data_IF_291755752835
#
_entry.id   IF_291755752835
#
_cell.length_a   1.000
_cell.length_b   1.000
_cell.length_c   1.000
_cell.angle_alpha   90.00
_cell.angle_beta   90.00
_cell.angle_gamma   90.00
#
_symmetry.space_group_name_H-M   'P 1'
#
loop_
_entity.id
_entity.type
_entity.pdbx_description
1 polymer ?
#
# COMPACT_ATOMS: atom_id res chain seq x y z
N UNK A 1 17.27 1.89 -2.28
CA UNK A 1 16.98 3.09 -2.27
C UNK A 1 17.49 4.29 -1.38
N UNK A 2 17.89 5.23 -1.34
CA UNK A 2 18.15 6.02 -0.37
C UNK A 2 17.24 7.43 -0.39
N UNK A 3 16.17 6.95 0.31
CA UNK A 3 14.58 8.37 0.34
C UNK A 3 15.72 9.37 1.19
N UNK A 4 16.22 10.08 0.48
CA UNK A 4 16.47 11.48 1.01
C UNK A 4 14.54 12.46 0.87
N UNK A 5 14.25 11.81 2.22
CA UNK A 5 12.97 12.03 2.87
C UNK A 5 12.80 13.49 3.34
N UNK A 6 13.76 14.68 3.17
CA UNK A 6 13.87 16.13 2.96
C UNK A 6 12.58 16.98 2.57
N UNK A 7 11.84 16.56 1.79
CA UNK A 7 10.58 16.99 0.80
C UNK A 7 9.72 16.87 2.28
N UNK A 8 9.48 15.74 3.21
CA UNK A 8 8.17 15.63 4.09
C UNK A 8 8.48 16.24 5.77
N UNK A 9 10.28 17.09 5.51
CA UNK A 9 10.17 17.62 6.94
C UNK A 9 9.31 18.75 7.40
N UNK A 10 8.45 18.65 8.39
CA UNK A 10 7.16 19.46 8.95
C UNK A 10 6.39 19.38 8.09
N UNK A 11 5.97 17.93 7.47
CA UNK A 11 4.67 17.83 6.37
C UNK A 11 3.82 17.29 7.60
N UNK A 12 3.86 16.47 8.75
CA UNK A 12 2.89 15.62 9.40
C UNK A 12 2.40 16.78 10.35
N UNK A 13 2.96 18.00 10.56
CA UNK A 13 2.05 19.16 11.11
C UNK A 13 1.55 20.28 10.38
N UNK A 14 2.09 20.15 9.07
CA UNK A 14 0.96 20.84 8.20
C UNK A 14 -0.50 19.83 7.96
N UNK A 15 -0.58 18.67 7.84
CA UNK A 15 -1.68 17.64 8.02
C UNK A 15 -1.96 17.36 9.17
N UNK A 16 -1.71 17.79 10.49
CA UNK A 16 -2.22 18.06 11.64
C UNK A 16 -2.93 19.21 11.76
N UNK A 17 -2.48 20.61 11.74
CA UNK A 17 -3.11 21.89 11.33
C UNK A 17 -3.82 21.85 10.20
N UNK A 18 -4.56 20.53 8.91
CA UNK A 18 -5.19 20.72 7.89
C UNK A 18 -4.90 22.13 7.13
N UNK A 19 -3.40 22.31 7.07
CA UNK A 19 -3.04 23.38 6.34
C UNK A 19 -2.38 22.47 4.67
N UNK A 20 -3.44 21.95 4.17
CA UNK A 20 -3.36 20.95 2.90
C UNK A 20 -2.45 21.76 2.04
N UNK A 21 -3.08 22.75 2.16
CA UNK A 21 -2.48 23.98 0.83
C UNK A 21 -1.15 24.15 0.60
N UNK A 22 -0.68 24.22 1.62
CA UNK A 22 0.78 24.46 1.96
C UNK A 22 1.97 23.54 2.15
N UNK A 23 1.05 22.30 2.15
CA UNK A 23 1.63 21.09 2.15
C UNK A 23 1.70 20.75 0.86
N UNK A 24 0.76 21.00 -0.19
CA UNK A 24 0.46 20.81 -1.70
C UNK A 24 2.27 21.61 -2.38
N UNK A 25 2.03 22.99 -1.72
CA UNK A 25 2.78 23.76 -1.99
C UNK A 25 3.97 23.49 -2.10
N UNK A 26 4.68 22.61 -0.54
CA UNK A 26 5.54 22.05 -0.06
C UNK A 26 6.19 20.52 -1.34
N UNK A 27 5.01 20.09 -1.53
CA UNK A 27 5.60 18.83 -2.06
C UNK A 27 5.85 19.01 -4.13
N UNK A 28 5.31 19.94 -4.08
CA UNK A 28 5.32 20.39 -5.65
C UNK A 28 6.57 21.94 -5.66
N UNK A 29 6.90 22.48 -5.32
CA UNK A 29 7.98 23.23 -5.07
C UNK A 29 9.76 22.00 -4.82
N UNK A 30 9.05 20.40 -4.11
CA UNK A 30 10.37 19.75 -4.01
C UNK A 30 10.13 19.00 -5.40
N UNK A 31 9.42 19.00 -6.71
CA UNK A 31 9.25 17.91 -7.40
C UNK A 31 10.45 18.26 -8.08
N UNK A 32 11.28 18.53 -8.61
CA UNK A 32 12.47 18.93 -9.52
C UNK A 32 13.52 18.25 -8.39
N UNK A 33 13.47 18.49 -7.31
CA UNK A 33 14.66 17.91 -6.94
C UNK A 33 14.92 16.39 -6.35
N UNK A 34 13.43 15.88 -6.13
CA UNK A 34 12.92 14.66 -5.29
C UNK A 34 12.27 13.81 -6.15
N UNK A 35 11.48 14.22 -7.01
CA UNK A 35 10.66 13.44 -7.86
C UNK A 35 11.32 13.17 -9.05
N UNK A 36 12.28 12.92 -9.31
CA UNK A 36 12.56 12.39 -10.72
C UNK A 36 12.13 11.21 -11.08
N UNK A 37 12.54 10.88 -12.62
CA UNK A 37 11.27 9.84 -13.37
C UNK A 37 11.32 8.85 -12.49
N UNK A 38 11.92 7.95 -11.57
CA UNK A 38 12.11 6.92 -10.97
C UNK A 38 11.27 7.15 -9.96
N UNK A 39 10.60 8.32 -9.09
CA UNK A 39 9.81 8.53 -7.82
C UNK A 39 8.30 9.01 -8.88
N UNK A 40 8.12 8.82 -9.96
CA UNK A 40 6.89 9.68 -10.48
C UNK A 40 5.60 8.75 -9.95
N UNK A 41 5.51 7.87 -9.50
CA UNK A 41 4.66 7.01 -8.53
C UNK A 41 4.58 7.60 -7.32
N UNK A 42 5.20 7.94 -6.84
CA UNK A 42 5.18 8.63 -4.99
C UNK A 42 4.52 9.68 -5.37
N UNK A 43 5.30 10.44 -6.40
CA UNK A 43 4.71 11.99 -6.36
C UNK A 43 3.34 12.00 -6.79
N UNK A 44 2.90 11.24 -8.00
CA UNK A 44 1.49 11.33 -8.03
C UNK A 44 0.47 10.80 -6.68
N UNK A 45 1.10 9.79 -5.80
CA UNK A 45 0.27 9.71 -5.23
C UNK A 45 0.16 10.35 -3.72
N UNK A 46 1.71 10.90 -3.19
CA UNK A 46 1.24 12.01 -2.24
C UNK A 46 0.42 13.13 -2.80
N UNK A 47 0.69 13.94 -4.02
CA UNK A 47 0.00 15.17 -4.34
C UNK A 47 -1.53 14.80 -4.52
N UNK A 48 -1.81 13.54 -5.30
CA UNK A 48 -3.44 12.91 -5.12
C UNK A 48 -3.70 12.88 -4.00
N UNK A 49 -3.53 12.35 -3.06
CA UNK A 49 -3.54 12.41 -1.29
C UNK A 49 -3.90 13.70 -1.22
N UNK A 50 -2.82 14.18 -1.26
CA UNK A 50 -2.83 16.11 -0.69
C UNK A 50 -4.19 16.85 -1.24
N UNK A 51 -4.54 16.92 -2.39
CA UNK A 51 -5.55 17.13 -3.13
C UNK A 51 -6.72 16.59 -2.73
N UNK A 52 -7.26 15.47 -2.69
CA UNK A 52 -8.46 14.84 -2.06
C UNK A 52 -8.32 15.48 -0.59
N UNK A 53 -7.79 15.27 0.23
CA UNK A 53 -7.63 16.23 1.69
C UNK A 53 -7.93 17.27 1.31
N UNK A 54 -7.48 18.30 0.70
CA UNK A 54 -8.21 19.34 0.51
C UNK A 54 -9.31 19.86 -0.64
N UNK A 55 -10.09 18.55 -0.73
CA UNK A 55 -11.15 18.61 -1.27
C UNK A 55 -11.37 18.78 -3.10
N UNK A 56 -10.22 19.01 -3.42
CA UNK A 56 -9.81 19.03 -4.58
C UNK A 56 -10.21 18.19 -5.59
N UNK A 57 -11.17 17.25 -5.39
CA UNK A 57 -11.68 15.82 -6.00
C UNK A 57 -11.05 15.75 -7.81
N UNK A 58 -10.68 16.53 -8.17
CA UNK A 58 -11.08 16.72 -9.72
C UNK A 58 -9.60 16.68 -9.81
N UNK A 59 -8.59 17.15 -9.12
CA UNK A 59 -7.29 17.39 -9.55
C UNK A 59 -6.83 15.95 -8.79
N UNK A 60 -7.06 15.57 -7.65
CA UNK A 60 -7.11 14.32 -7.23
C UNK A 60 -7.17 13.22 -8.31
N UNK A 61 -8.31 12.95 -8.77
CA UNK A 61 -8.58 11.81 -9.52
C UNK A 61 -7.84 12.01 -10.76
N UNK A 62 -6.78 13.09 -11.18
CA UNK A 62 -6.34 13.20 -12.48
C UNK A 62 -4.68 12.65 -11.41
N UNK A 63 -4.47 13.05 -10.43
CA UNK A 63 -3.00 13.03 -9.98
C UNK A 63 -2.71 10.91 -9.35
N UNK A 64 -4.16 11.37 -9.23
CA UNK A 64 -4.33 9.25 -8.52
C UNK A 64 -4.40 8.62 -10.18
N UNK A 65 -4.81 9.17 -11.10
CA UNK A 65 -4.76 7.82 -12.03
C UNK A 65 -3.45 8.22 -12.99
N UNK A 66 -2.80 9.05 -12.82
CA UNK A 66 -1.33 9.44 -13.23
C UNK A 66 -0.52 8.51 -12.74
N UNK A 67 -0.97 8.20 -10.97
CA UNK A 67 -0.36 7.35 -10.30
C UNK A 67 -0.75 5.74 -10.59
N UNK A 68 -2.12 5.52 -11.18
CA UNK A 68 -2.48 3.58 -11.53
C UNK A 68 -2.18 3.79 -12.74
N UNK A 69 -2.03 4.01 -13.82
CA UNK A 69 -1.45 4.02 -15.38
C UNK A 69 -0.09 4.33 -15.18
N UNK A 70 0.65 4.62 -14.24
CA UNK A 70 1.91 4.28 -14.05
C UNK A 70 2.58 2.86 -13.63
N UNK A 71 1.59 2.40 -12.62
CA UNK A 71 1.97 1.56 -11.64
C UNK A 71 1.40 0.48 -12.84
N UNK A 72 0.61 0.74 -13.77
CA UNK A 72 0.15 -0.66 -14.49
C UNK A 72 1.39 -0.74 -15.44
N UNK A 73 2.01 0.40 -16.29
CA UNK A 73 3.22 0.51 -16.87
C UNK A 73 4.49 -0.49 -16.54
N UNK A 74 4.46 -0.21 -15.15
CA UNK A 74 5.98 -0.48 -14.97
C UNK A 74 5.66 -2.44 -14.21
N UNK A 75 4.60 -2.15 -13.83
CA UNK A 75 4.04 -3.63 -13.62
C UNK A 75 4.19 -4.60 -15.13
N UNK A 76 3.99 -3.95 -16.11
CA UNK A 76 4.00 -5.02 -17.64
C UNK A 76 5.75 -4.78 -17.89
N UNK A 77 6.63 -3.76 -17.29
CA UNK A 77 7.64 -3.81 -17.40
C UNK A 77 8.09 -4.52 -16.90
N UNK A 78 8.04 -5.31 -15.59
CA UNK A 78 8.42 -5.81 -14.54
C UNK A 78 7.95 -6.94 -15.04
N UNK A 79 6.87 -7.58 -15.57
CA UNK A 79 6.73 -9.01 -15.97
C UNK A 79 7.74 -9.00 -17.08
N UNK A 80 8.17 -8.21 -18.04
CA UNK A 80 9.25 -8.13 -19.66
C UNK A 80 10.19 -8.88 -18.79
N UNK A 81 10.95 -7.56 -17.98
CA UNK A 81 12.05 -8.00 -17.37
C UNK A 81 12.57 -9.54 -16.50
N UNK A 82 11.30 -10.27 -16.31
CA UNK A 82 11.71 -10.96 -15.34
C UNK A 82 12.31 -12.04 -15.84
N UNK A 83 12.22 -12.38 -17.71
CA UNK A 83 12.53 -13.29 -18.18
C UNK A 83 13.89 -13.15 -18.02
N UNK A 84 14.88 -11.79 -18.27
CA UNK A 84 16.50 -11.24 -18.52
C UNK A 84 17.23 -10.86 -17.58
N UNK A 85 16.10 -10.16 -16.51
CA UNK A 85 16.61 -9.07 -15.78
C UNK A 85 16.84 -8.90 -14.16
N UNK A 86 16.83 -10.46 -13.58
CA UNK A 86 17.19 -11.23 -11.92
C UNK A 86 18.65 -10.64 -12.12
N UNK A 87 19.66 -10.21 -12.94
CA UNK A 87 20.64 -9.85 -13.00
C UNK A 87 20.94 -8.61 -13.20
N UNK A 88 20.15 -7.35 -13.20
CA UNK A 88 20.56 -6.19 -13.35
C UNK A 88 20.34 -5.38 -11.83
N UNK A 89 21.24 -4.44 -11.12
CA UNK A 89 21.37 -3.39 -10.19
C UNK A 89 20.43 -3.13 -9.60
N UNK A 90 20.14 -3.10 -7.90
CA UNK A 90 18.80 -2.80 -8.28
C UNK A 90 18.44 -1.02 -7.93
N UNK A 91 19.35 -0.82 -8.18
CA UNK A 91 19.84 1.02 -7.92
C UNK A 91 19.30 1.58 -8.94
N UNK A 92 18.77 0.68 -10.38
CA UNK A 92 18.39 1.53 -11.14
C UNK A 92 16.50 1.20 -11.65
N UNK A 93 15.69 0.74 -10.66
CA UNK A 93 14.53 0.11 -10.54
C UNK A 93 13.69 1.56 -10.31
N UNK A 94 12.92 2.23 -11.11
CA UNK A 94 11.83 2.81 -10.78
C UNK A 94 10.76 2.76 -8.93
N UNK A 95 10.61 3.44 -8.87
CA UNK A 95 9.31 2.91 -7.77
C UNK A 95 7.93 2.63 -8.51
N UNK A 96 7.50 1.74 -8.06
CA UNK A 96 6.16 1.32 -8.90
C UNK A 96 5.01 0.71 -7.84
N UNK A 97 5.06 1.62 -6.88
CA UNK A 97 3.93 1.42 -5.76
C UNK A 97 4.17 0.06 -5.56
N UNK A 98 3.06 0.06 -3.81
CA UNK A 98 2.94 -1.34 -3.55
C UNK A 98 1.62 -1.78 -3.66
N UNK A 99 1.23 -3.02 -3.83
CA UNK A 99 -0.08 -3.42 -4.12
C UNK A 99 -1.27 -3.07 -3.36
N UNK A 100 -0.84 -2.85 -2.22
CA UNK A 100 -2.50 -1.94 -1.42
C UNK A 100 -2.21 -0.68 -1.94
N UNK A 101 -1.20 -0.08 -2.31
CA UNK A 101 -1.72 1.59 -2.49
C UNK A 101 -2.31 1.91 -4.48
N UNK A 102 -2.00 0.31 -4.98
CA UNK A 102 -2.48 0.23 -6.22
C UNK A 102 -4.03 0.34 -5.98
N UNK A 103 -4.66 -0.38 -5.00
CA UNK A 103 -6.25 -0.76 -4.71
C UNK A 103 -6.37 0.51 -4.13
N UNK A 104 -6.10 0.55 -3.39
CA UNK A 104 -6.52 2.31 -2.38
C UNK A 104 -6.74 3.21 -3.34
N UNK A 105 -5.63 3.42 -4.43
CA UNK A 105 -5.80 4.27 -5.64
C UNK A 105 -7.55 4.70 -5.81
N UNK A 106 -7.99 2.77 -6.22
CA UNK A 106 -9.78 3.19 -6.56
C UNK A 106 -9.95 3.46 -5.22
N UNK A 107 -9.76 3.48 -4.15
CA UNK A 107 -10.92 3.96 -3.24
C UNK A 107 -10.86 5.50 -2.74
N UNK A 108 -9.63 6.17 -2.96
CA UNK A 108 -10.03 6.90 -2.82
C UNK A 108 -10.22 7.75 -4.18
N UNK A 109 -10.15 7.67 -4.59
CA UNK A 109 -10.46 8.20 -6.63
C UNK A 109 -12.30 7.94 -6.51
N UNK A 110 -12.85 6.79 -5.70
CA UNK A 110 -14.43 6.31 -5.57
C UNK A 110 -14.70 7.18 -4.49
N UNK A 111 -14.11 7.84 -3.41
CA UNK A 111 -14.42 8.55 -2.51
C UNK A 111 -14.41 10.12 -2.87
N UNK A 112 -13.35 10.70 -3.42
CA UNK A 112 -13.66 11.97 -4.92
C UNK A 112 -14.48 12.28 -5.31
N UNK A 113 -14.63 10.70 -6.12
CA UNK A 113 -16.24 11.04 -7.38
C UNK A 113 -17.23 11.18 -6.47
N UNK A 114 -17.61 10.55 -5.46
CA UNK A 114 -19.08 10.43 -4.24
C UNK A 114 -19.05 11.96 -3.84
N UNK A 115 -17.67 12.55 -3.00
CA UNK A 115 -17.61 14.24 -3.06
C UNK A 115 -18.21 15.13 -4.45
N UNK A 116 -17.81 14.59 -5.71
CA UNK A 116 -18.30 15.31 -6.61
C UNK A 116 -19.66 15.01 -7.27
N UNK A 117 -20.91 14.31 -5.94
CA UNK A 117 -21.90 13.66 -6.75
C UNK A 117 -21.84 12.36 -7.78
N UNK A 118 -20.59 12.30 -8.53
CA UNK A 118 -20.89 11.04 -9.45
C UNK A 118 -20.90 10.14 -9.14
N UNK A 119 -22.07 9.44 -9.11
CA UNK A 119 -22.14 7.84 -8.22
C UNK A 119 -21.52 7.00 -9.70
N UNK A 120 -21.96 6.86 -10.75
CA UNK A 120 -21.70 5.98 -11.62
C UNK A 120 -20.14 5.88 -11.81
N UNK A 121 -19.34 7.06 -11.90
CA UNK A 121 -17.81 7.00 -12.16
C UNK A 121 -17.39 6.24 -10.52
N UNK A 122 -17.67 6.67 -9.19
CA UNK A 122 -17.67 6.09 -7.95
C UNK A 122 -17.58 4.29 -8.30
N UNK A 123 -18.67 4.11 -8.67
CA UNK A 123 -18.69 2.78 -8.80
C UNK A 123 -17.95 2.08 -10.16
N UNK A 124 -17.66 2.95 -10.90
CA UNK A 124 -16.36 2.33 -11.80
C UNK A 124 -15.40 2.19 -10.78
N UNK A 125 -14.64 3.21 -10.48
CA UNK A 125 -13.60 2.58 -9.46
C UNK A 125 -13.81 1.37 -7.99
N UNK A 126 -14.70 1.53 -7.66
CA UNK A 126 -15.25 0.38 -6.94
C UNK A 126 -15.22 -1.03 -7.98
N UNK A 127 -15.41 -1.17 -9.23
CA UNK A 127 -15.28 -2.19 -9.71
C UNK A 127 -14.13 -2.28 -10.03
N UNK A 128 -13.35 -1.94 -10.29
CA UNK A 128 -11.84 -1.66 -10.54
C UNK A 128 -10.82 -2.19 -9.55
N UNK A 129 -11.60 -2.25 -8.08
CA UNK A 129 -11.23 -2.58 -7.06
C UNK A 129 -11.16 -4.19 -7.08
N UNK A 130 -12.69 -4.80 -7.40
CA UNK A 130 -12.69 -6.00 -7.34
C UNK A 130 -11.84 -7.00 -8.48
N UNK A 131 -11.43 -5.90 -9.98
CA UNK A 131 -10.40 -6.28 -10.64
C UNK A 131 -9.11 -6.87 -10.39
N UNK A 132 -8.55 -5.61 -9.79
CA UNK A 132 -7.16 -5.74 -9.18
C UNK A 132 -7.28 -6.46 -8.43
N UNK A 133 -7.98 -7.10 -7.22
CA UNK A 133 -8.10 -8.04 -6.34
C UNK A 133 -7.88 -9.39 -6.93
N UNK A 134 -8.75 -9.89 -8.46
CA UNK A 134 -9.10 -11.19 -9.17
C UNK A 134 -7.87 -11.59 -9.59
N UNK A 135 -7.02 -10.41 -9.95
CA UNK A 135 -5.89 -10.78 -10.96
C UNK A 135 -4.73 -10.26 -10.27
N UNK A 136 -4.51 -10.34 -9.15
CA UNK A 136 -3.27 -10.04 -7.87
C UNK A 136 -2.42 -10.86 -7.67
N UNK A 137 -3.22 -12.50 -7.67
CA UNK A 137 -2.23 -13.42 -7.43
C UNK A 137 -1.86 -13.62 -9.05
N UNK A 138 -2.58 -13.90 -10.22
CA UNK A 138 -2.07 -14.47 -11.86
C UNK A 138 -0.99 -13.78 -12.19
N UNK A 139 -0.89 -11.98 -11.40
CA UNK A 139 -0.05 -11.25 -11.32
C UNK A 139 1.07 -11.58 -11.03
N UNK A 140 1.11 -12.43 -10.16
CA UNK A 140 2.30 -13.16 -9.50
C UNK A 140 3.21 -14.32 -9.86
N UNK A 141 1.56 -14.92 -10.16
CA UNK A 141 2.01 -16.66 -10.93
C UNK A 141 2.54 -16.63 -11.89
N UNK A 142 2.30 -15.76 -13.07
CA UNK A 142 2.92 -15.10 -14.15
C UNK A 142 4.50 -14.48 -13.95
N UNK A 143 4.31 -13.98 -13.34
CA UNK A 143 6.01 -13.61 -12.65
C UNK A 143 7.05 -14.74 -12.65
N UNK A 144 6.17 -15.70 -11.90
CA UNK A 144 6.99 -16.81 -11.34
C UNK A 144 7.22 -18.07 -12.27
N UNK A 145 6.02 -18.31 -13.39
CA UNK A 145 6.19 -19.18 -14.47
C UNK A 145 7.37 -18.58 -15.63
N UNK A 146 7.32 -17.08 -15.86
CA UNK A 146 8.32 -16.62 -16.68
C UNK A 146 9.78 -16.72 -15.77
N UNK A 147 10.17 -16.39 -15.12
CA UNK A 147 11.53 -16.48 -14.48
C UNK A 147 11.68 -18.11 -14.72
N UNK A 148 10.65 -19.09 -13.77
CA UNK A 148 11.14 -20.45 -13.74
C UNK A 148 11.28 -21.12 -15.36
N UNK A 149 11.21 -20.69 -16.22
CA UNK A 149 11.08 -20.63 -17.71
C UNK A 149 12.92 -20.38 -18.14
N UNK A 150 13.33 -19.39 -17.63
CA UNK A 150 14.83 -18.79 -17.71
C UNK A 150 15.75 -19.66 -17.66
N UNK A 151 16.59 -19.71 -18.86
CA UNK A 151 18.15 -20.36 -18.80
C UNK A 151 18.77 -20.10 -17.97
N UNK A 152 18.64 -18.89 -17.46
CA UNK A 152 19.55 -18.14 -16.21
C UNK A 152 18.75 -18.78 -14.72
N UNK A 153 17.96 -19.20 -14.50
CA UNK A 153 17.98 -19.68 -13.22
C UNK A 153 18.50 -20.93 -12.62
N UNK A 154 18.84 -19.94 -11.32
CA UNK A 154 19.60 -20.95 -10.35
C UNK A 154 18.39 -21.48 -9.55
N UNK A 155 17.67 -21.16 -9.52
CA UNK A 155 16.48 -22.10 -8.60
C UNK A 155 15.01 -21.81 -8.98
N UNK A 156 13.90 -22.88 -9.40
CA UNK A 156 12.85 -22.34 -8.89
C UNK A 156 12.32 -21.73 -7.93
N UNK A 157 11.33 -20.57 -7.93
CA UNK A 157 10.69 -20.28 -6.79
C UNK A 157 9.05 -20.25 -6.97
N UNK A 158 8.16 -20.33 -5.64
CA UNK A 158 6.53 -20.07 -6.05
C UNK A 158 6.07 -18.50 -5.16
N UNK A 159 5.23 -18.63 -5.80
CA UNK A 159 4.65 -17.09 -4.85
C UNK A 159 3.97 -17.40 -3.96
N UNK A 160 3.77 -16.31 -2.62
CA UNK A 160 3.17 -16.43 -2.23
C UNK A 160 1.67 -16.60 -2.51
N UNK A 161 0.31 -17.08 -1.57
CA UNK A 161 -1.31 -16.19 -1.82
C UNK A 161 -1.37 -15.51 -1.32
N UNK A 162 -2.62 -14.97 -1.83
CA UNK A 162 -2.92 -13.76 -1.32
C UNK A 162 -4.55 -14.32 -0.50
N UNK A 163 -4.60 -13.85 0.59
CA UNK A 163 -6.22 -14.20 1.34
C UNK A 163 -7.06 -12.75 1.31
N UNK A 164 -6.32 -11.97 0.52
CA UNK A 164 -7.23 -10.74 0.01
C UNK A 164 -7.76 -10.63 -0.99
N UNK A 165 -9.30 -10.82 -1.44
CA UNK A 165 -10.13 -11.38 -2.26
C UNK A 165 -10.83 -10.44 -2.28
N UNK A 166 -11.49 -9.89 -1.77
CA UNK A 166 -12.94 -9.10 -1.36
C UNK A 166 -12.51 -7.89 -0.31
N UNK A 167 -12.50 -6.82 -0.93
CA UNK A 167 -12.49 -5.27 0.13
C UNK A 167 -13.80 -4.98 0.76
N UNK A 168 -14.18 -5.20 2.01
CA UNK A 168 -15.08 -4.58 2.99
C UNK A 168 -15.37 -3.28 2.96
N UNK A 169 -14.08 -2.71 3.17
CA UNK A 169 -14.64 -1.01 2.27
C UNK A 169 -15.32 -0.70 1.33
N UNK A 170 -14.40 -1.42 0.12
CA UNK A 170 -14.90 -0.98 -1.41
C UNK A 170 -16.67 -2.09 -1.41
N UNK A 171 -17.02 -2.28 -0.97
CA UNK A 171 -17.94 -2.88 -0.68
C UNK A 171 -18.99 -2.15 0.48
N UNK A 172 -18.93 -1.55 1.37
CA UNK A 172 -19.56 -0.80 2.10
C UNK A 172 -19.55 0.35 1.08
N UNK A 173 -18.85 0.91 0.30
CA UNK A 173 -19.08 2.48 -0.25
C UNK A 173 -20.01 1.84 -1.55
N UNK A 174 -19.88 0.65 -1.99
CA UNK A 174 -20.60 -0.03 -3.16
C UNK A 174 -21.99 0.21 -2.22
N UNK A 175 -22.55 -0.30 -1.21
CA UNK A 175 -23.75 -0.52 -0.44
C UNK A 175 -24.32 0.54 -0.37
N UNK A 176 -23.39 1.53 0.20
CA UNK A 176 -24.20 3.31 0.04
C UNK A 176 -24.83 3.67 -0.94
N UNK A 177 -24.08 3.22 -2.08
CA UNK A 177 -24.65 3.79 -3.30
C UNK A 177 -25.58 3.37 -4.05
N UNK A 178 -25.92 2.45 -3.58
CA UNK A 178 -26.56 1.42 -4.06
C UNK A 178 -28.33 1.63 -3.12
N UNK A 179 -28.12 2.25 -1.93
CA UNK A 179 -28.92 2.15 -1.19
C UNK A 179 -29.46 4.01 -1.81
N UNK A 180 -28.67 4.63 -1.70
CA UNK A 180 -29.12 6.10 -2.29
C UNK A 180 -29.91 5.98 -3.43
N UNK A 181 -29.72 4.48 -4.12
CA UNK A 181 -30.00 4.59 -5.86
C UNK A 181 -31.83 3.83 -5.39
N UNK A 182 -31.89 3.36 -4.46
CA UNK A 182 -33.31 2.72 -3.61
C UNK A 182 -32.97 0.99 -4.28
N UNK A 183 -32.13 0.69 -4.41
CA UNK A 183 -31.21 -0.72 -4.92
C UNK A 183 -31.01 -1.71 -4.10
N UNK A 184 -32.09 -1.94 -3.37
CA UNK A 184 -31.81 -2.67 -1.64
C UNK A 184 -31.39 -4.42 -1.83
N UNK A 185 -31.65 -4.76 -2.94
CA UNK A 185 -31.13 -6.31 -3.27
C UNK A 185 -29.74 -6.37 -3.59
N UNK A 186 -29.04 -5.02 -4.49
CA UNK A 186 -28.18 -4.97 -4.61
C UNK A 186 -26.97 -4.66 -3.88
N UNK A 187 -27.50 -3.51 -2.82
CA UNK A 187 -26.78 -2.99 -1.31
C UNK A 187 -26.76 -4.62 -0.34
N UNK A 188 -27.98 -5.52 -0.14
CA UNK A 188 -28.06 -6.56 0.39
C UNK A 188 -26.97 -7.47 0.06
N UNK A 189 -26.54 -7.68 -1.52
CA UNK A 189 -25.83 -8.38 -2.04
C UNK A 189 -24.39 -8.64 -1.42
N UNK A 190 -23.61 -6.55 -1.54
CA UNK A 190 -22.68 -5.97 -0.84
C UNK A 190 -22.43 -6.32 0.82
N UNK A 191 -23.34 -6.23 1.12
CA UNK A 191 -23.82 -6.31 2.85
C UNK A 191 -23.34 -8.24 3.32
N UNK A 192 -23.48 -8.72 2.38
CA UNK A 192 -23.35 -10.61 2.34
C UNK A 192 -21.76 -10.27 1.85
N UNK A 193 -21.01 -9.93 0.84
CA UNK A 193 -19.91 -9.49 0.62
C UNK A 193 -18.86 -9.20 1.69
N UNK A 194 -19.15 -8.19 2.41
CA UNK A 194 -18.83 -7.21 3.70
C UNK A 194 -18.81 -8.46 4.67
N UNK A 195 -19.66 -9.53 4.96
CA UNK A 195 -19.84 -10.61 6.40
C UNK A 195 -18.69 -11.97 5.52
N UNK A 196 -18.93 -12.60 4.67
CA UNK A 196 -18.40 -13.36 4.03
C UNK A 196 -16.43 -12.45 3.82
N UNK A 197 -15.95 -11.60 3.95
CA UNK A 197 -14.47 -10.89 4.16
C UNK A 197 -14.27 -10.90 5.36
N UNK A 198 -14.84 -11.15 6.42
CA UNK A 198 -15.12 -11.53 8.12
C UNK A 198 -14.70 -13.23 8.13
N UNK A 199 -15.67 -14.01 7.16
CA UNK A 199 -15.23 -15.53 7.24
C UNK A 199 -13.99 -16.16 6.78
N UNK A 200 -13.98 -15.57 5.54
CA UNK A 200 -12.76 -15.52 4.53
C UNK A 200 -11.80 -15.28 4.69
N UNK A 201 -11.17 -14.28 5.37
CA UNK A 201 -10.41 -13.52 5.31
C UNK A 201 -9.51 -12.80 6.56
N UNK A 202 -9.57 -13.93 7.58
CA UNK A 202 -9.84 -13.60 8.89
C UNK A 202 -8.29 -12.81 9.62
N UNK A 203 -7.19 -13.47 8.65
CA UNK A 203 -6.28 -12.65 8.61
C UNK A 203 -5.38 -10.83 8.44
N UNK A 204 -7.08 -10.47 7.59
CA UNK A 204 -7.50 -9.00 7.40
C UNK A 204 -8.49 -8.27 8.35
N UNK A 205 -9.28 -9.04 8.57
CA UNK A 205 -10.40 -8.46 9.43
C UNK A 205 -10.45 -9.41 10.78
N UNK A 206 -9.13 -8.83 11.79
CA UNK A 206 -9.26 -9.42 12.61
C UNK A 206 -9.62 -8.74 13.72
N UNK A 207 -10.62 -8.14 13.60
CA UNK A 207 -11.29 -7.43 14.59
C UNK A 207 -12.58 -7.74 14.30
N UNK A 208 -13.65 -6.74 15.79
CA UNK A 208 -15.06 -7.12 15.63
C UNK A 208 -15.47 -6.66 14.39
N UNK A 209 -16.43 -6.89 13.54
CA UNK A 209 -16.89 -6.69 12.59
C UNK A 209 -18.12 -5.29 13.18
N UNK A 210 -18.38 -4.62 11.71
CA UNK A 210 -19.41 -3.75 12.30
C UNK A 210 -20.93 -4.30 12.59
N UNK A 211 -22.27 -3.22 13.20
CA UNK A 211 -22.69 -3.27 13.35
C UNK A 211 -23.73 -3.17 11.89
N UNK A 212 -24.20 -3.99 10.97
CA UNK A 212 -24.79 -3.61 9.97
C UNK A 212 -26.30 -3.30 10.45
N UNK A 213 -26.81 -3.44 11.49
CA UNK A 213 -28.35 -3.68 11.80
C UNK A 213 -29.10 -2.44 11.34
N UNK A 214 -30.01 -2.60 10.91
CA UNK A 214 -31.21 -1.55 10.33
C UNK A 214 -30.31 -0.94 9.11
N UNK A 215 -29.30 -1.10 8.23
CA UNK A 215 -28.59 -0.32 7.47
C UNK A 215 -29.34 -0.30 5.93
N UNK A 216 -29.95 -1.54 6.01
CA UNK A 216 -31.31 -1.46 4.73
C UNK A 216 -32.82 -1.45 5.13
N UNK A 217 -32.74 -0.91 6.51
CA UNK A 217 -34.66 -0.84 6.94
C UNK A 217 -35.09 0.51 6.19
N UNK A 218 -35.71 0.06 5.07
CA UNK A 218 -36.28 1.65 5.34
C UNK A 218 -37.33 2.37 6.21
N UNK A 219 -37.12 3.33 6.19
CA UNK A 219 -38.08 4.20 7.28
C UNK A 219 -38.00 5.78 6.81
N UNK A 220 -38.58 6.17 7.51
CA UNK A 220 -39.45 8.06 7.18
C UNK A 220 -38.71 8.96 7.42
N UNK A 221 -36.66 8.77 7.49
CA UNK A 221 -35.97 9.31 8.07
C UNK A 221 -34.84 9.51 7.24
N UNK A 222 -33.63 10.57 7.11
CA UNK A 222 -32.75 10.42 6.40
C UNK A 222 -31.74 9.26 7.13
N UNK A 223 -31.33 9.28 5.98
CA UNK A 223 -29.92 8.38 6.82
C UNK A 223 -28.75 9.09 6.20
N UNK A 224 -27.74 9.20 7.51
CA UNK A 224 -26.17 9.83 7.50
C UNK A 224 -25.55 9.03 7.65
N UNK A 225 -24.07 8.79 7.23
CA UNK A 225 -23.00 7.77 6.83
C UNK A 225 -22.19 8.53 7.66
N UNK A 226 -21.01 8.09 8.31
CA UNK A 226 -19.97 8.85 8.60
C UNK A 226 -18.44 7.69 8.16
N UNK A 227 -17.80 8.28 7.25
CA UNK A 227 -16.68 7.20 7.33
C UNK A 227 -15.50 8.64 7.66
N UNK A 228 -14.44 7.79 8.34
CA UNK A 228 -12.83 8.29 8.74
C UNK A 228 -12.09 7.40 8.40
N UNK A 229 -10.74 8.33 8.18
CA UNK A 229 -9.75 7.11 8.13
C UNK A 229 -8.83 7.78 9.43
N UNK A 230 -8.57 6.94 10.16
CA UNK A 230 -7.47 6.91 10.94
C UNK A 230 -5.72 6.15 11.11
N UNK A 231 -5.28 7.10 12.04
CA UNK A 231 -3.57 6.16 12.23
C UNK A 231 -2.92 6.70 10.79
N UNK A 232 -1.88 6.02 10.52
CA UNK A 232 -0.50 6.00 9.48
C UNK A 232 -0.35 4.90 8.45
N UNK A 233 -0.51 5.20 7.53
CA UNK A 233 -0.10 4.26 6.38
C UNK A 233 0.87 3.30 6.71
N UNK A 234 1.37 2.20 6.76
CA UNK A 234 2.06 1.18 7.28
C UNK A 234 3.64 1.64 6.27
N UNK A 235 4.89 1.15 7.36
CA UNK A 235 6.35 1.75 6.55
C UNK A 235 6.90 0.45 5.93
N UNK A 236 7.77 0.25 4.59
CA UNK A 236 8.34 -0.60 4.40
C UNK A 236 9.93 -0.20 4.96
N UNK A 237 10.65 -1.13 5.48
CA UNK A 237 12.05 -0.79 5.82
C UNK A 237 12.93 -1.84 5.55
N UNK A 238 14.09 -1.83 5.59
CA UNK A 238 15.05 -2.83 5.00
C UNK A 238 15.64 -2.96 5.89
N UNK A 239 16.37 -4.48 6.48
CA UNK A 239 16.95 -5.10 7.49
C UNK A 239 18.81 -4.70 6.35
N UNK A 240 19.87 -4.63 6.61
CA UNK A 240 21.16 -4.11 5.67
C UNK A 240 21.69 -5.36 6.26
N UNK A 241 22.63 -6.41 5.37
CA UNK A 241 23.35 -7.41 5.78
C UNK A 241 24.79 -7.07 4.71
N UNK A 242 25.62 -6.58 5.43
CA UNK A 242 27.21 -6.34 4.69
C UNK A 242 28.33 -7.55 5.29
N UNK A 243 28.69 -7.92 3.88
CA UNK A 243 29.28 -9.25 3.88
C UNK A 243 30.89 -8.65 3.07
N UNK A 244 32.01 -8.93 4.40
CA UNK A 244 33.11 -8.45 3.93
C UNK A 244 34.02 -9.51 4.14
N UNK A 245 35.27 -9.76 3.41
CA UNK A 245 35.81 -10.36 3.46
C UNK A 245 37.65 -9.54 3.65
N UNK A 246 38.06 -10.60 4.51
CA UNK A 246 39.61 -10.04 4.74
C UNK A 246 40.36 -11.78 5.17
N UNK A 247 41.49 -11.38 5.22
CA UNK A 247 42.27 -12.59 5.21
C UNK A 247 41.83 -13.46 6.24
N UNK A 248 41.45 -14.50 6.12
CA UNK A 248 41.56 -16.02 7.54
C UNK A 248 40.14 -14.97 7.91
N UNK A 249 39.06 -14.07 7.60
CA UNK A 249 38.15 -13.34 8.23
C UNK A 249 37.23 -13.23 6.93
N UNK A 250 35.85 -13.66 8.03
CA UNK A 250 34.22 -13.11 7.38
C UNK A 250 34.20 -11.92 8.41
N UNK A 251 33.15 -11.01 8.06
CA UNK A 251 32.79 -10.01 8.80
C UNK A 251 31.40 -9.71 7.91
N UNK A 252 30.53 -9.90 8.70
CA UNK A 252 28.99 -9.83 8.71
C UNK A 252 28.41 -8.82 9.81
N UNK A 253 28.30 -7.38 8.86
CA UNK A 253 27.55 -6.61 9.50
C UNK A 253 25.87 -6.72 9.36
N UNK A 254 25.33 -6.49 10.13
CA UNK A 254 23.84 -6.10 10.54
C UNK A 254 23.11 -4.66 10.60
N UNK A 255 23.14 -4.01 9.67
CA UNK A 255 22.11 -2.40 10.05
C UNK A 255 20.44 -2.75 10.20
N UNK A 256 20.04 -1.89 10.55
CA UNK A 256 18.60 -2.09 10.89
C UNK A 256 19.03 -0.44 10.39
N UNK A 257 17.51 0.13 9.88
CA UNK A 257 17.15 1.71 9.72
C UNK A 257 16.28 1.81 10.41
N UNK A 258 17.08 2.97 11.56
CA UNK A 258 15.77 3.80 12.85
C UNK A 258 15.24 4.11 11.64
N UNK A 259 15.65 5.37 10.99
CA UNK A 259 15.19 6.16 10.34
C UNK A 259 15.55 6.33 8.64
N UNK A 260 14.92 6.76 8.25
CA UNK A 260 14.93 6.85 7.02
C UNK A 260 16.20 7.22 6.13
N UNK A 261 17.10 8.40 6.95
CA UNK A 261 18.60 8.63 6.69
C UNK A 261 19.62 8.22 8.31
N UNK A 262 19.20 6.84 9.22
CA UNK A 262 19.87 6.31 10.08
C UNK A 262 19.66 4.80 9.80
N UNK A 263 21.15 4.67 9.69
CA UNK A 263 21.27 3.32 9.91
C UNK A 263 22.16 2.94 11.31
N UNK A 264 21.32 2.37 11.94
CA UNK A 264 22.32 1.51 13.45
C UNK A 264 22.94 0.07 12.82
N UNK A 265 24.26 0.69 13.65
CA UNK A 265 25.00 -1.02 13.57
C UNK A 265 23.85 -2.56 14.46
N UNK A 266 23.43 -2.87 14.48
CA UNK A 266 22.81 -3.75 15.39
C UNK A 266 23.58 -4.56 15.59
N UNK A 267 24.20 -5.61 15.14
CA UNK A 267 25.41 -6.53 15.39
C UNK A 267 26.69 -6.62 14.27
N UNK A 268 27.79 -7.53 14.82
CA UNK A 268 29.02 -7.32 13.79
C UNK A 268 29.20 -8.89 14.64
N UNK A 269 29.17 -9.51 13.63
CA UNK A 269 29.74 -10.94 13.43
C UNK A 269 31.47 -11.00 13.33
N UNK A 270 32.23 -11.58 13.13
CA UNK A 270 33.64 -11.85 12.89
C UNK A 270 34.10 -13.24 13.50
N UNK A 271 33.84 -13.59 11.94
CA UNK A 271 33.54 -15.18 12.01
C UNK A 271 35.12 -15.95 11.31
N UNK A 272 36.15 -16.39 11.65
CA UNK A 272 37.54 -16.93 11.52
C UNK A 272 37.24 -18.11 10.86
N UNK A 273 37.76 -17.61 9.17
CA UNK A 273 37.65 -18.80 8.37
C UNK A 273 38.69 -19.31 7.63
N UNK A 274 39.78 -19.61 7.60
CA UNK A 274 41.48 -20.23 7.32
C UNK A 274 40.96 -20.43 5.93
N UNK A 275 41.67 -19.72 5.21
CA UNK A 275 41.86 -20.19 3.82
C UNK A 275 40.73 -18.90 2.99
N UNK A 276 40.19 -18.09 3.53
CA UNK A 276 39.21 -17.11 2.84
C UNK A 276 40.06 -16.16 2.57
N UNK A 277 39.95 -15.51 0.82
CA UNK A 277 40.66 -14.51 0.96
C UNK A 277 40.10 -13.07 1.04
N UNK A 278 41.10 -12.24 1.44
CA UNK A 278 39.99 -10.48 1.01
C UNK A 278 39.73 -10.40 -0.51
N UNK A 279 38.85 -9.59 -0.38
CA UNK A 279 38.33 -8.80 -1.33
C UNK A 279 36.75 -9.07 -1.72
N UNK A 280 35.60 -10.14 -1.37
CA UNK A 280 34.22 -10.22 -1.61
C UNK A 280 33.78 -8.37 -0.61
N UNK A 281 33.00 -7.74 -1.00
CA UNK A 281 32.14 -7.10 -0.70
C UNK A 281 30.60 -7.26 -1.30
N UNK A 282 29.36 -7.87 -0.44
CA UNK A 282 28.66 -8.00 -0.77
C UNK A 282 27.57 -7.10 0.40
N UNK A 283 26.73 -6.69 0.03
CA UNK A 283 25.50 -5.96 0.70
C UNK A 283 24.10 -6.26 0.30
N UNK A 284 23.23 -6.83 0.59
CA UNK A 284 21.89 -7.54 0.64
C UNK A 284 21.25 -6.40 1.27
N UNK A 285 19.95 -6.04 1.16
CA UNK A 285 18.74 -5.66 1.55
C UNK A 285 17.22 -6.03 2.00
N UNK A 286 17.17 -6.41 2.73
CA UNK A 286 15.89 -7.36 2.67
C UNK A 286 14.58 -6.56 3.03
N UNK A 287 13.81 -6.08 2.89
CA UNK A 287 12.92 -5.03 2.86
C UNK A 287 12.06 -5.78 3.97
N UNK A 288 11.06 -5.32 4.58
CA UNK A 288 9.79 -6.06 5.55
C UNK A 288 9.38 -4.90 5.47
N UNK A 289 7.48 -5.47 6.00
CA UNK A 289 7.21 -3.92 5.99
C UNK A 289 6.32 -4.09 7.90
N UNK A 290 6.28 -2.61 8.41
CA UNK A 290 5.92 -2.52 9.67
C UNK A 290 5.01 -1.38 9.70
N UNK A 291 3.88 -1.97 10.83
CA UNK A 291 2.30 -1.27 11.63
C UNK A 291 2.68 -0.10 11.96
N UNK A 292 2.54 1.11 11.70
CA UNK A 292 2.51 2.36 12.50
C UNK A 292 1.21 2.34 13.61
N UNK A 293 1.07 2.08 14.65
CA UNK A 293 0.14 2.18 15.36
C UNK A 293 -0.50 3.58 15.57
N UNK A 294 -1.80 3.68 15.15
CA UNK A 294 -2.63 5.06 15.30
C UNK A 294 -2.63 5.24 16.81
N UNK A 295 -2.60 7.03 17.05
CA UNK A 295 -2.64 7.71 18.36
C UNK A 295 -4.04 7.68 18.78
N UNK A 296 -5.45 7.54 17.74
CA UNK A 296 -6.62 7.46 17.86
C UNK A 296 -6.97 6.32 17.98
N UNK A 297 -7.74 5.98 19.30
CA UNK A 297 -7.96 4.87 20.09
C UNK A 297 -9.67 4.90 19.73
N UNK A 298 -10.43 5.89 19.10
CA UNK A 298 -11.45 5.93 19.51
C UNK A 298 -12.33 7.30 18.29
N UNK A 299 -13.27 7.29 17.38
CA UNK A 299 -13.95 8.71 16.74
C UNK A 299 -15.61 8.08 17.17
N UNK A 300 -16.01 9.35 18.09
CA UNK A 300 -17.10 9.92 18.13
C UNK A 300 -18.00 10.81 17.24
N UNK A 301 -19.04 10.45 16.95
CA UNK A 301 -19.64 11.74 16.28
C UNK A 301 -20.92 12.33 17.74
N UNK A 302 -20.44 13.60 17.82
CA UNK A 302 -21.55 14.29 18.74
C UNK A 302 -22.76 14.98 17.77
N UNK A 303 -23.70 14.83 18.06
CA UNK A 303 -24.57 15.44 17.46
C UNK A 303 -25.60 16.40 18.80
N UNK A 304 -25.84 17.27 18.62
CA UNK A 304 -26.21 18.56 19.41
C UNK A 304 -25.60 18.82 21.20
N UNK A 305 -24.08 18.44 20.55
CA UNK A 305 -23.20 17.81 21.66
C UNK A 305 -23.24 17.02 23.07
N UNK A 306 -24.20 15.71 22.32
CA UNK A 306 -23.78 14.60 22.91
C UNK A 306 -23.50 13.65 22.01
N UNK A 307 -22.67 12.60 22.64
CA UNK A 307 -21.84 11.72 21.78
C UNK A 307 -22.93 10.57 21.16
N UNK A 308 -23.51 10.49 19.97
CA UNK A 308 -24.54 10.04 19.59
C UNK A 308 -23.68 8.46 19.11
N UNK A 309 -22.57 8.57 18.29
CA UNK A 309 -22.05 7.72 17.62
C UNK A 309 -20.43 7.11 18.13
N UNK A 310 -20.27 5.59 18.14
CA UNK A 310 -18.59 5.29 17.51
C UNK A 310 -18.27 4.50 16.71
N UNK A 311 -17.49 5.35 15.85
CA UNK A 311 -17.37 4.50 14.57
C UNK A 311 -16.66 3.46 14.75
N UNK A 312 -17.11 2.33 13.83
CA UNK A 312 -16.47 1.01 13.83
C UNK A 312 -15.38 0.87 12.93
N UNK A 313 -14.68 -0.15 13.02
CA UNK A 313 -13.61 -0.21 12.22
C UNK A 313 -14.03 -0.89 10.97
N UNK A 314 -13.87 -0.87 9.44
CA UNK A 314 -14.51 -1.76 8.33
C UNK A 314 -13.26 -2.42 7.76
N UNK A 315 -12.35 -1.60 8.18
CA UNK A 315 -10.91 -2.47 7.03
C UNK A 315 -9.85 -1.73 7.51
N UNK A 316 -8.73 -2.48 7.29
CA UNK A 316 -7.48 -1.84 8.23
C UNK A 316 -5.99 -2.02 7.09
N UNK A 317 -6.60 -0.77 6.64
CA UNK A 317 -4.95 -0.85 5.14
C UNK A 317 -3.77 -1.24 5.72
N UNK A 318 -3.49 -1.36 6.75
CA UNK A 318 -1.88 -2.04 7.34
C UNK A 318 -2.46 -3.39 7.18
N UNK A 319 -3.23 -4.03 7.43
CA UNK A 319 -3.57 -5.43 7.65
C UNK A 319 -3.33 -6.18 5.84
N UNK A 320 -4.33 -5.53 5.05
CA UNK A 320 -4.11 -4.84 4.07
C UNK A 320 -2.89 -5.13 3.11
N UNK A 321 -1.79 -3.88 3.85
CA UNK A 321 -0.37 -3.98 3.14
C UNK A 321 0.16 -5.14 3.45
N UNK A 322 0.24 -5.76 4.81
CA UNK A 322 0.87 -6.78 5.30
C UNK A 322 0.72 -8.06 4.68
N UNK A 323 -0.61 -8.08 4.18
CA UNK A 323 -1.13 -9.85 3.08
C UNK A 323 -0.97 -9.47 2.06
N UNK A 324 -1.01 -8.66 1.07
CA UNK A 324 -0.29 -8.17 0.12
C UNK A 324 1.06 -8.39 -0.28
N UNK A 325 1.73 -7.64 0.93
CA UNK A 325 3.17 -7.86 0.62
C UNK A 325 3.81 -9.23 0.86
N UNK A 326 2.76 -10.35 1.32
CA UNK A 326 3.74 -11.55 1.74
C UNK A 326 3.52 -12.52 0.54
N UNK A 327 2.21 -11.96 -0.73
CA UNK A 327 2.71 -12.11 -1.80
C UNK A 327 4.08 -11.96 -3.15
N UNK A 328 4.55 -10.98 -2.40
CA UNK A 328 5.68 -10.32 -3.56
C UNK A 328 6.98 -11.01 -2.57
N UNK A 329 6.49 -10.98 -1.51
CA UNK A 329 7.69 -11.08 -0.12
C UNK A 329 9.12 -12.13 -1.16
N UNK A 330 8.66 -14.10 -1.59
CA UNK A 330 9.08 -14.63 -2.09
C UNK A 330 10.24 -13.83 -3.19
N UNK A 331 9.33 -13.52 -4.06
CA UNK A 331 9.90 -12.57 -5.73
C UNK A 331 11.35 -11.52 -5.09
N UNK A 332 11.20 -11.00 -3.90
CA UNK A 332 11.39 -10.13 -3.55
C UNK A 332 12.95 -10.51 -2.68
N UNK A 333 13.03 -11.16 -2.24
CA UNK A 333 14.31 -11.70 -1.36
C UNK A 333 14.87 -13.11 -2.45
N UNK A 334 14.84 -13.28 -3.69
CA UNK A 334 14.73 -14.15 -4.34
C UNK A 334 15.86 -12.75 -5.48
N UNK A 335 15.31 -12.19 -5.44
CA UNK A 335 16.08 -10.40 -6.20
C UNK A 335 17.02 -9.90 -5.58
N UNK A 336 17.26 -10.51 -4.02
CA UNK A 336 18.37 -9.45 -3.06
C UNK A 336 19.50 -10.44 -2.89
N UNK A 337 19.26 -11.80 -3.59
CA UNK A 337 19.84 -12.99 -3.07
C UNK A 337 20.74 -13.36 -4.32
N UNK A 338 20.29 -12.86 -5.55
CA UNK A 338 21.02 -13.42 -6.78
C UNK A 338 21.45 -12.16 -7.35
#
# INVERSE_FOLDING_TARGET
MKSHKEQYIGLDEKLKTQNYAGAISQIDSAKERFYKKKERVLYYLDIGMLYHYNREFQKSNEMLTKAENTMDELFTKSISRAATSILLNDNSLEYCGEDYENIYVNIFKALNYLGLDQFDEAFVEIRRIDQKLSVLEDKYKKIAKQYNRSKNKKNNFKTGKSRFQNSALGRYLSLLIYRTENKLDDARIDLNKIKEAWELQSSIYNFRMPDFDNYLTENNKVKIDFISFIGRSPEKKAKTLYIHTEDNLLIIGKTKEISSSKQELSRLDVINWKGIKKGYHFKFQLPYMIKRSSNIGKVKIFIDDKPELVLQNIESIEEVAFETYKIKEPITYLKTIT
#
